data_IF_411943962450
#
_entry.id   IF_411943962450
#
_cell.length_a   1.000
_cell.length_b   1.000
_cell.length_c   1.000
_cell.angle_alpha   90.00
_cell.angle_beta   90.00
_cell.angle_gamma   90.00
#
_symmetry.space_group_name_H-M   'P 1'
#
loop_
_entity.id
_entity.type
_entity.pdbx_description
1 polymer ?
#
# COMPACT_ATOMS: atom_id res chain seq x y z
N UNK A 1 1.20 24.98 -26.09
CA UNK A 1 1.92 23.34 -26.31
C UNK A 1 1.95 22.77 -25.22
N UNK A 2 1.00 22.25 -24.83
CA UNK A 2 1.03 21.44 -23.11
C UNK A 2 0.38 20.24 -22.73
N UNK A 3 0.54 19.49 -23.99
CA UNK A 3 0.37 18.10 -23.94
C UNK A 3 1.56 17.17 -24.10
N UNK A 4 2.48 17.30 -23.37
CA UNK A 4 3.54 16.27 -22.95
C UNK A 4 4.08 16.21 -22.13
N UNK A 5 3.83 16.74 -20.66
CA UNK A 5 4.12 16.57 -19.39
C UNK A 5 3.75 15.14 -19.54
N UNK A 6 4.33 14.07 -19.44
CA UNK A 6 4.38 12.88 -18.89
C UNK A 6 3.91 13.07 -17.23
N UNK A 7 2.66 12.84 -17.08
CA UNK A 7 2.32 12.85 -15.70
C UNK A 7 2.99 11.71 -14.83
N UNK A 8 3.95 12.19 -14.23
CA UNK A 8 4.95 10.78 -13.65
C UNK A 8 3.90 10.23 -12.08
N UNK A 9 2.98 11.34 -11.59
CA UNK A 9 1.75 11.03 -10.79
C UNK A 9 0.85 9.77 -11.04
N UNK A 10 0.40 10.42 -12.02
CA UNK A 10 -0.87 9.54 -12.80
C UNK A 10 -0.34 8.01 -13.07
N UNK A 11 0.85 8.57 -13.50
CA UNK A 11 1.23 6.44 -14.23
C UNK A 11 1.73 5.84 -12.75
N UNK A 12 2.48 7.01 -12.29
CA UNK A 12 2.07 6.05 -10.48
C UNK A 12 1.35 5.44 -9.78
N UNK A 13 0.52 6.61 -10.16
CA UNK A 13 -0.70 5.96 -9.22
C UNK A 13 -1.75 4.68 -10.14
N UNK A 14 -1.75 5.08 -11.36
CA UNK A 14 -2.15 4.07 -11.90
C UNK A 14 -1.34 2.30 -11.46
N UNK A 15 -0.11 2.34 -10.83
CA UNK A 15 0.32 0.95 -10.77
C UNK A 15 0.29 0.97 -9.31
N UNK A 16 0.02 1.66 -8.62
CA UNK A 16 -0.29 1.34 -7.48
C UNK A 16 -1.92 1.05 -7.24
N UNK A 17 -2.76 1.27 -7.81
CA UNK A 17 -4.16 0.46 -8.11
C UNK A 17 -3.92 -0.50 -9.10
N UNK A 18 -2.78 -0.91 -9.84
CA UNK A 18 -2.81 -2.08 -10.57
C UNK A 18 -2.39 -3.34 -9.42
N UNK A 19 -1.59 -2.83 -8.10
CA UNK A 19 -1.30 -3.51 -7.23
C UNK A 19 -2.30 -3.81 -6.12
N UNK A 20 -2.61 -2.97 -5.79
CA UNK A 20 -4.23 -2.75 -4.83
C UNK A 20 -5.27 -3.68 -5.62
N UNK A 21 -5.36 -3.81 -6.55
CA UNK A 21 -6.40 -4.91 -7.32
C UNK A 21 -5.46 -6.23 -7.34
N UNK A 22 -4.41 -6.41 -7.61
CA UNK A 22 -3.97 -7.99 -7.30
C UNK A 22 -4.35 -8.31 -5.77
N UNK A 23 -3.94 -7.16 -4.72
CA UNK A 23 -3.97 -8.01 -3.54
C UNK A 23 -5.95 -8.07 -2.79
N UNK A 24 -6.88 -7.35 -3.86
CA UNK A 24 -7.90 -7.60 -4.07
C UNK A 24 -8.53 -9.02 -4.67
N UNK A 25 -7.46 -9.49 -5.30
CA UNK A 25 -7.92 -11.17 -6.28
C UNK A 25 -7.16 -11.84 -5.02
N UNK A 26 -6.28 -11.44 -4.11
CA UNK A 26 -5.68 -12.28 -3.03
C UNK A 26 -6.77 -12.32 -1.91
N UNK A 27 -7.23 -11.43 -1.57
CA UNK A 27 -8.26 -11.22 -0.86
C UNK A 27 -9.78 -12.07 -1.03
N UNK A 28 -10.25 -11.67 -2.82
CA UNK A 28 -11.21 -12.85 -2.90
C UNK A 28 -10.58 -14.35 -3.03
N UNK A 29 -9.06 -14.76 -2.61
CA UNK A 29 -9.04 -16.32 -3.09
C UNK A 29 -8.63 -16.65 -1.83
N UNK A 30 -9.18 -15.88 -0.48
CA UNK A 30 -9.09 -16.34 0.97
C UNK A 30 -7.51 -16.09 1.40
N UNK A 31 -6.56 -15.08 0.50
CA UNK A 31 -5.44 -14.97 0.70
C UNK A 31 -5.06 -13.70 1.57
N UNK A 32 -4.79 -13.68 2.46
CA UNK A 32 -4.09 -12.45 3.65
C UNK A 32 -2.82 -11.85 3.28
N UNK A 33 -2.14 -10.69 3.15
CA UNK A 33 -0.98 -10.63 3.59
C UNK A 33 -0.68 -10.09 4.65
N UNK A 34 0.60 -10.51 5.63
CA UNK A 34 0.74 -9.98 6.90
C UNK A 34 0.88 -8.21 6.98
N UNK A 35 0.51 -7.61 8.01
CA UNK A 35 0.76 -6.40 8.05
C UNK A 35 1.76 -6.75 9.77
N UNK A 36 2.42 -6.06 9.85
CA UNK A 36 2.74 -5.54 11.57
C UNK A 36 1.94 -5.10 12.44
N UNK A 37 1.99 -5.77 13.08
CA UNK A 37 1.16 -4.65 14.23
C UNK A 37 1.93 -3.84 14.95
N UNK A 38 3.10 -2.89 14.66
CA UNK A 38 3.39 -1.87 15.32
C UNK A 38 3.71 -1.07 14.60
N UNK A 39 3.35 -0.17 14.61
CA UNK A 39 3.09 1.21 13.84
C UNK A 39 3.82 1.56 13.24
N UNK A 40 5.39 1.74 13.77
CA UNK A 40 6.47 2.07 13.24
C UNK A 40 6.95 1.18 12.25
N UNK A 41 6.68 0.04 12.72
CA UNK A 41 7.14 -0.88 11.62
C UNK A 41 5.88 -1.23 10.31
N UNK A 42 5.16 -0.79 10.58
CA UNK A 42 3.91 -1.07 9.65
C UNK A 42 4.02 0.10 8.86
N UNK A 43 4.20 0.95 9.03
CA UNK A 43 4.39 2.35 8.44
C UNK A 43 5.66 2.06 7.39
N UNK A 44 6.79 1.83 7.66
CA UNK A 44 7.90 1.52 7.30
C UNK A 44 7.79 0.55 5.94
N UNK A 45 7.13 -0.51 6.70
CA UNK A 45 6.81 -1.59 5.20
C UNK A 45 6.17 -0.88 4.00
N UNK A 46 4.93 -0.20 4.08
CA UNK A 46 3.78 -0.03 3.40
C UNK A 46 5.04 1.61 2.41
N UNK A 47 5.63 1.96 3.19
CA UNK A 47 6.32 3.41 2.40
C UNK A 47 7.56 2.34 1.88
N UNK A 48 8.16 1.48 2.17
CA UNK A 48 9.09 0.64 0.93
C UNK A 48 8.32 0.24 -0.48
N UNK A 49 7.17 -0.43 0.71
CA UNK A 49 6.34 -1.01 -0.80
C UNK A 49 5.74 0.14 -1.76
N UNK A 50 5.38 1.48 -1.24
CA UNK A 50 5.36 2.79 -2.33
C UNK A 50 6.12 3.14 -2.95
N UNK A 51 7.95 3.19 -2.26
CA UNK A 51 9.30 3.37 -3.18
C UNK A 51 9.29 2.23 -4.24
N UNK A 52 9.39 1.07 -3.93
CA UNK A 52 9.41 0.20 -4.87
C UNK A 52 8.74 0.35 -5.71
N UNK A 53 7.04 0.64 -5.92
CA UNK A 53 6.36 1.42 -7.07
C UNK A 53 6.56 2.13 -8.11
N UNK A 54 7.64 3.06 -7.72
CA UNK A 54 7.57 3.96 -8.07
C UNK A 54 8.67 3.68 -9.46
N UNK A 55 9.00 4.67 -10.05
CA UNK A 55 10.23 3.75 -11.13
C UNK A 55 11.17 4.90 -10.56
N UNK A 56 12.34 4.74 -10.44
CA UNK A 56 13.75 5.31 -9.84
C UNK A 56 13.17 7.13 -10.60
N UNK A 57 13.19 7.16 -11.96
CA UNK A 57 13.36 7.99 -12.51
C UNK A 57 11.81 9.06 -12.66
N UNK A 58 11.06 8.80 -11.83
CA UNK A 58 9.60 9.16 -11.58
C UNK A 58 9.61 9.31 -9.79
N UNK A 59 10.78 8.80 -9.02
CA UNK A 59 10.53 9.48 -7.48
C UNK A 59 11.29 10.77 -7.16
N UNK A 60 11.54 11.45 -7.67
CA UNK A 60 12.21 12.94 -7.97
C UNK A 60 11.06 13.83 -8.13
N UNK A 61 10.09 13.26 -8.86
CA UNK A 61 8.77 14.53 -9.18
C UNK A 61 7.39 13.65 -7.90
N UNK A 62 7.74 12.79 -7.58
CA UNK A 62 6.33 12.45 -6.79
C UNK A 62 6.46 13.45 -5.72
N UNK A 63 5.33 14.03 -5.58
CA UNK A 63 5.25 14.81 -3.97
C UNK A 63 5.02 14.31 -2.66
N UNK A 64 4.87 14.57 -2.06
CA UNK A 64 4.66 13.88 -0.32
C UNK A 64 3.46 13.28 -0.50
N UNK A 65 2.22 14.30 -0.86
CA UNK A 65 0.84 13.96 -1.06
C UNK A 65 0.74 13.06 -1.96
N UNK A 66 1.37 12.69 -2.81
CA UNK A 66 1.07 11.35 -3.94
C UNK A 66 1.60 10.21 -3.36
N UNK A 67 2.17 10.08 -2.59
CA UNK A 67 3.13 9.44 -1.96
C UNK A 67 2.09 8.87 -0.43
N UNK A 68 2.08 9.79 -0.05
CA UNK A 68 0.47 9.39 1.33
C UNK A 68 -0.76 8.76 0.73
N UNK A 69 -1.14 9.44 -0.38
CA UNK A 69 -2.41 8.79 -1.54
C UNK A 69 -1.87 7.02 -1.49
N UNK A 70 -0.63 6.92 -2.05
CA UNK A 70 -0.42 5.73 -2.56
C UNK A 70 -0.55 4.88 -1.50
N UNK A 71 0.39 5.58 -0.15
CA UNK A 71 0.57 4.34 1.24
C UNK A 71 -1.38 4.59 1.66
N UNK A 72 -1.99 5.68 1.57
CA UNK A 72 -3.41 5.47 1.98
C UNK A 72 -4.41 3.57 0.96
N UNK A 73 -4.00 4.14 -0.04
CA UNK A 73 -4.65 3.05 -1.10
C UNK A 73 -4.17 1.31 -0.43
N UNK A 74 -2.90 1.68 -0.16
CA UNK A 74 -2.02 0.10 0.17
C UNK A 74 -2.64 -0.20 1.55
N UNK A 75 -2.42 0.74 2.00
CA UNK A 75 -3.00 0.42 3.70
C UNK A 75 -4.50 0.09 3.89
N UNK A 76 -5.17 0.70 3.51
CA UNK A 76 -6.61 0.22 3.33
C UNK A 76 -6.75 -1.49 2.95
N UNK A 77 -6.35 -1.85 1.83
CA UNK A 77 -6.19 -3.23 1.37
C UNK A 77 -5.45 -4.06 1.83
N UNK A 78 -4.14 -3.65 2.97
CA UNK A 78 -3.62 -4.86 3.98
C UNK A 78 -4.34 -4.92 5.23
N UNK A 79 -5.01 -3.31 5.40
CA UNK A 79 -5.99 -3.62 6.54
C UNK A 79 -7.10 -4.89 6.53
N UNK A 80 -7.35 -4.54 5.01
CA UNK A 80 -9.02 -5.44 5.11
C UNK A 80 -8.19 -7.12 5.10
N UNK A 81 -7.32 -7.13 4.32
CA UNK A 81 -6.74 -8.71 4.49
C UNK A 81 -6.59 -9.55 5.99
N UNK A 82 -6.41 -8.58 6.96
CA UNK A 82 -5.76 -8.94 7.90
C UNK A 82 -7.04 -9.87 8.71
N UNK A 83 -8.06 -9.94 8.31
CA UNK A 83 -9.47 -10.47 8.83
C UNK A 83 -9.61 -12.03 8.14
N UNK A 84 -8.20 -12.42 7.23
CA UNK A 84 -8.39 -13.69 6.12
C UNK A 84 -7.14 -14.39 6.68
N UNK A 85 -6.63 -14.00 7.89
CA UNK A 85 -5.21 -14.66 8.47
C UNK A 85 -5.90 -15.65 9.00
N UNK A 86 -4.85 -16.59 9.81
CA UNK A 86 -5.15 -17.95 10.41
C UNK A 86 -5.57 -16.95 11.79
N UNK A 87 -5.66 -17.53 13.02
CA UNK A 87 -6.57 -17.02 14.19
C UNK A 87 -4.64 -16.79 14.95
N UNK A 88 -4.03 -17.18 15.16
CA UNK A 88 -2.62 -17.07 15.78
C UNK A 88 -1.90 -16.02 15.20
N UNK A 89 -2.20 -15.86 13.61
CA UNK A 89 -1.33 -14.52 13.85
C UNK A 89 -2.34 -13.12 13.64
N UNK A 90 -3.67 -13.32 13.83
CA UNK A 90 -4.67 -12.61 14.00
C UNK A 90 -4.23 -12.02 15.27
N UNK A 91 -4.39 -13.18 16.29
CA UNK A 91 -4.49 -12.67 17.82
C UNK A 91 -2.99 -11.72 17.99
N UNK A 92 -1.72 -12.26 17.31
CA UNK A 92 -0.45 -11.33 17.24
C UNK A 92 -0.31 -10.10 16.81
N UNK A 93 -1.15 -10.25 16.02
CA UNK A 93 -1.53 -8.76 15.19
C UNK A 93 -2.54 -7.84 15.36
N UNK A 94 -3.25 -8.31 16.22
CA UNK A 94 -4.48 -7.81 16.64
C UNK A 94 -3.68 -5.97 17.04
N UNK A 95 -4.37 -5.21 16.10
CA UNK A 95 -3.96 -3.25 16.15
C UNK A 95 -4.30 -2.99 17.47
N UNK A 96 -3.82 -2.82 18.05
CA UNK A 96 -4.56 -2.24 19.70
C UNK A 96 -4.82 -0.68 19.15
N UNK A 97 -5.94 -0.21 18.71
CA UNK A 97 -5.91 1.12 18.67
C UNK A 97 -5.95 1.59 20.36
N UNK A 98 -5.28 2.12 20.26
CA UNK A 98 -5.21 2.75 22.18
C UNK A 98 -6.32 3.73 21.53
N UNK A 99 -7.57 3.60 22.08
CA UNK A 99 -8.42 4.69 22.27
C UNK A 99 -8.16 5.60 23.44
#
# INVERSE_FOLDING_TARGET
MAELQIDHRARFLQRIERRAKFLKTLLASNLGVFLPSEEKQRRQTIEQVVRMTARHSELPHLGQDTLAEAYTILLNHLEEMQRVLPHDVQYRNRIKRNW
#
